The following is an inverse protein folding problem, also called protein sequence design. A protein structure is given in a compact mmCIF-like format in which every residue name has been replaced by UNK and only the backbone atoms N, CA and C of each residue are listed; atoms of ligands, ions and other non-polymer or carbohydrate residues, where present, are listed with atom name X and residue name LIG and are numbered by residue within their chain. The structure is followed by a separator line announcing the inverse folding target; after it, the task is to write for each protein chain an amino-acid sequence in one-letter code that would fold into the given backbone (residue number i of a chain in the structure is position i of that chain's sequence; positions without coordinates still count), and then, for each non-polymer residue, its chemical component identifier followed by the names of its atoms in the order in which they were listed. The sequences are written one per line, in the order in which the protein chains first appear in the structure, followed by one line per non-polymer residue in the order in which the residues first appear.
data_IF_426409150148
#
_entry.id   IF_426409150148
#
_cell.length_a   1.000
_cell.length_b   1.000
_cell.length_c   1.000
_cell.angle_alpha   90.00
_cell.angle_beta   90.00
_cell.angle_gamma   90.00
#
_symmetry.space_group_name_H-M   'P 1'
#
loop_
_entity.id
_entity.type
_entity.pdbx_description
1 polymer ?
#
# COMPACT_ATOMS: atom_id res chain seq x y z
N UNK A 1 65.08 -57.88 0.45
CA UNK A 1 65.91 -57.01 1.40
C UNK A 1 66.33 -55.32 0.87
N UNK A 2 65.80 -54.49 1.26
CA UNK A 2 65.84 -53.70 2.47
C UNK A 2 64.66 -52.41 2.40
N UNK A 3 63.65 -52.64 3.23
CA UNK A 3 63.34 -51.85 4.08
C UNK A 3 63.34 -50.25 4.39
N UNK A 4 62.94 -48.96 4.43
CA UNK A 4 62.43 -47.98 5.27
C UNK A 4 61.58 -46.82 5.02
N UNK A 5 60.83 -46.65 5.99
CA UNK A 5 60.04 -45.65 5.90
C UNK A 5 60.42 -44.20 6.12
N UNK A 6 59.70 -42.94 6.16
CA UNK A 6 59.56 -41.55 6.27
C UNK A 6 59.74 -40.24 5.56
N UNK A 7 59.41 -39.54 5.50
CA UNK A 7 58.06 -38.96 5.78
C UNK A 7 57.78 -37.56 5.39
N UNK A 8 56.78 -36.62 5.11
CA UNK A 8 56.09 -34.80 4.93
C UNK A 8 56.70 -34.74 3.69
N UNK A 9 55.66 -34.09 2.86
CA UNK A 9 54.46 -33.11 3.11
C UNK A 9 54.03 -33.16 2.12
N UNK A 10 52.50 -33.05 2.00
CA UNK A 10 51.41 -32.62 0.75
C UNK A 10 51.69 -31.30 0.08
N UNK A 11 52.56 -31.06 -1.50
CA UNK A 11 51.56 -29.64 -1.89
C UNK A 11 50.43 -30.01 -2.63
N UNK A 12 49.52 -29.21 -2.33
CA UNK A 12 48.50 -28.39 -3.18
C UNK A 12 47.99 -29.11 -4.13
N UNK A 13 46.40 -29.78 -3.92
CA UNK A 13 45.57 -29.00 -5.14
C UNK A 13 44.28 -29.54 -4.09
N UNK A 14 43.39 -28.22 -4.71
CA UNK A 14 41.71 -28.85 -4.08
C UNK A 14 40.74 -29.01 -3.29
N UNK A 15 40.69 -27.84 -2.41
CA UNK A 15 39.68 -27.87 -1.40
C UNK A 15 38.79 -26.48 -1.59
N UNK A 16 37.93 -26.40 -2.35
CA UNK A 16 37.14 -25.31 -2.35
C UNK A 16 36.03 -25.35 -1.60
N UNK A 17 36.37 -24.53 -0.68
CA UNK A 17 35.72 -24.22 1.12
C UNK A 17 34.38 -24.16 0.78
N UNK A 18 33.51 -24.78 1.06
CA UNK A 18 32.12 -24.91 0.69
C UNK A 18 31.50 -23.88 2.07
N UNK A 19 31.48 -22.77 2.14
CA UNK A 19 30.88 -22.09 3.12
C UNK A 19 29.48 -21.96 2.80
N UNK A 20 28.60 -22.40 3.65
CA UNK A 20 26.98 -22.44 3.83
C UNK A 20 26.42 -20.66 3.29
N UNK A 21 25.54 -21.49 2.81
CA UNK A 21 24.53 -19.88 2.53
C UNK A 21 24.26 -19.13 3.46
N UNK A 22 24.11 -19.83 4.62
CA UNK A 22 23.25 -19.01 5.87
C UNK A 22 24.66 -17.66 6.65
N UNK A 23 25.51 -18.39 6.93
CA UNK A 23 26.62 -17.89 6.93
C UNK A 23 27.21 -16.57 6.12
N UNK A 24 27.16 -16.35 4.84
CA UNK A 24 27.44 -15.45 3.77
C UNK A 24 26.04 -14.42 3.93
N UNK A 25 24.99 -14.80 4.47
CA UNK A 25 23.70 -14.08 4.84
C UNK A 25 24.17 -13.35 6.76
N UNK A 26 24.67 -13.79 7.05
CA UNK A 26 25.23 -13.46 8.60
C UNK A 26 26.46 -12.15 8.35
N UNK A 27 27.40 -12.55 8.10
CA UNK A 27 27.86 -12.20 7.22
C UNK A 27 27.78 -9.89 6.46
N UNK A 28 26.81 -10.63 5.66
CA UNK A 28 25.89 -9.39 5.18
C UNK A 28 25.57 -8.70 5.91
N UNK A 29 24.98 -8.67 7.17
CA UNK A 29 23.91 -8.11 8.30
C UNK A 29 25.02 -7.24 9.10
N UNK A 30 26.29 -7.96 9.23
CA UNK A 30 26.70 -7.35 10.81
C UNK A 30 27.73 -5.90 10.16
N UNK A 31 28.06 -6.11 9.00
CA UNK A 31 29.07 -5.05 8.63
C UNK A 31 28.26 -3.40 7.83
N UNK A 32 27.33 -3.60 8.03
CA UNK A 32 26.18 -2.51 6.46
C UNK A 32 25.57 -1.58 7.06
N UNK A 33 25.07 -1.07 8.81
CA UNK A 33 24.03 -0.13 8.70
C UNK A 33 24.55 1.36 8.93
N UNK A 34 25.91 1.60 9.41
CA UNK A 34 26.46 2.91 9.87
C UNK A 34 27.21 3.29 8.79
N UNK A 35 27.70 2.66 8.51
CA UNK A 35 29.06 2.82 7.43
C UNK A 35 28.56 3.00 5.35
N UNK A 36 27.16 2.78 5.38
CA UNK A 36 26.95 2.56 3.61
C UNK A 36 25.96 3.97 3.78
N UNK A 37 25.55 4.84 4.80
CA UNK A 37 25.24 6.00 4.48
C UNK A 37 26.29 7.12 3.94
N UNK A 38 27.21 6.77 3.76
CA UNK A 38 28.49 7.84 3.02
C UNK A 38 29.27 7.25 2.19
N UNK A 39 28.76 5.72 1.83
CA UNK A 39 29.15 5.28 -0.07
C UNK A 39 28.48 5.40 -0.78
N UNK A 40 28.18 6.60 -1.61
CA UNK A 40 27.84 6.68 -2.86
C UNK A 40 26.43 6.71 -3.34
N UNK A 41 25.78 7.11 -4.26
CA UNK A 41 24.24 6.83 -4.40
C UNK A 41 23.67 5.78 -4.64
N UNK A 42 23.02 5.27 -3.35
CA UNK A 42 22.34 4.01 -3.46
C UNK A 42 20.64 3.94 -3.24
N UNK A 43 19.73 3.82 -4.63
CA UNK A 43 18.70 4.27 -4.62
C UNK A 43 18.05 3.25 -3.70
N UNK A 44 18.60 2.24 -3.65
CA UNK A 44 17.81 1.01 -2.89
C UNK A 44 17.46 1.00 -1.43
N UNK A 45 18.67 2.10 -0.80
CA UNK A 45 18.53 2.48 0.61
C UNK A 45 17.73 3.25 0.76
N UNK A 46 17.77 4.37 -0.34
CA UNK A 46 17.02 5.70 -0.27
C UNK A 46 15.21 5.59 -0.26
N UNK A 47 14.86 4.64 -0.52
CA UNK A 47 13.22 4.15 -0.47
C UNK A 47 13.05 3.72 0.48
N UNK A 48 13.51 3.37 1.27
CA UNK A 48 13.09 3.30 3.21
C UNK A 48 13.49 3.97 3.80
N UNK A 49 14.78 4.71 3.21
CA UNK A 49 14.58 6.66 4.19
C UNK A 49 13.01 6.85 3.66
N UNK A 50 12.78 7.08 2.42
CA UNK A 50 11.26 7.76 2.44
C UNK A 50 9.93 6.93 3.05
N UNK A 51 10.24 5.57 3.01
CA UNK A 51 9.22 5.71 4.11
C UNK A 51 9.75 5.89 5.38
N UNK A 52 10.70 5.56 5.53
CA UNK A 52 10.88 6.04 7.06
C UNK A 52 9.83 7.75 7.49
N UNK A 53 10.32 8.72 6.75
CA UNK A 53 9.68 9.86 6.52
C UNK A 53 8.52 9.57 6.98
N UNK A 54 7.76 9.14 5.71
CA UNK A 54 6.49 9.08 5.73
C UNK A 54 6.00 8.47 6.73
N UNK A 55 6.48 7.23 7.43
CA UNK A 55 5.83 6.49 8.71
C UNK A 55 5.97 8.11 9.59
N UNK A 56 7.20 8.32 9.81
CA UNK A 56 7.43 9.34 10.90
C UNK A 56 6.42 10.51 10.88
N UNK A 57 5.62 11.11 9.58
CA UNK A 57 4.89 11.94 9.08
C UNK A 57 3.20 11.46 10.03
N UNK A 58 3.49 10.53 9.70
CA UNK A 58 1.95 9.49 9.98
C UNK A 58 1.61 9.65 11.10
N UNK A 59 2.87 9.09 11.98
CA UNK A 59 2.78 9.41 13.41
C UNK A 59 2.66 10.65 13.88
N UNK A 60 3.57 11.67 13.34
CA UNK A 60 3.44 13.26 13.95
C UNK A 60 1.70 13.31 13.49
N UNK A 61 1.27 13.34 12.56
CA UNK A 61 -0.41 13.53 12.11
C UNK A 61 -0.65 13.28 12.97
N UNK A 62 -1.03 11.37 13.75
CA UNK A 62 -1.66 11.23 14.45
C UNK A 62 -1.37 11.75 15.53
N UNK A 63 -0.44 11.97 16.45
CA UNK A 63 0.03 12.75 17.55
C UNK A 63 -0.57 14.10 17.47
N UNK A 64 -0.44 14.79 16.49
CA UNK A 64 -1.20 16.06 16.70
C UNK A 64 -2.97 15.94 16.65
N UNK A 65 -3.55 14.96 16.08
CA UNK A 65 -4.96 14.92 16.11
C UNK A 65 -5.16 14.54 17.24
N UNK A 66 -4.46 13.34 18.28
CA UNK A 66 -5.11 12.69 19.60
C UNK A 66 -4.96 13.91 20.87
N UNK A 67 -3.59 14.48 20.30
CA UNK A 67 -2.87 14.92 21.44
C UNK A 67 -2.41 16.20 21.39
N UNK A 68 -2.58 17.05 20.17
CA UNK A 68 -2.52 18.58 19.90
C UNK A 68 -3.02 19.34 20.30
N UNK A 69 -4.18 19.24 21.24
CA UNK A 69 -5.21 20.17 21.14
C UNK A 69 -4.49 21.42 22.07
N UNK A 70 -3.55 21.12 22.89
CA UNK A 70 -2.56 22.43 23.89
C UNK A 70 -2.27 23.63 23.04
N UNK A 71 -1.26 22.62 22.22
CA UNK A 71 -0.60 23.81 21.08
C UNK A 71 -1.30 24.11 19.79
N UNK A 72 -2.46 23.46 19.56
CA UNK A 72 -3.43 24.10 18.28
C UNK A 72 -3.86 25.43 19.03
N UNK A 73 -4.49 24.78 20.20
CA UNK A 73 -5.72 25.92 20.68
C UNK A 73 -5.08 27.26 20.62
N UNK A 74 -3.75 27.30 21.16
CA UNK A 74 -2.78 28.95 20.67
C UNK A 74 -2.24 29.85 19.86
N UNK A 75 -2.79 28.73 18.42
CA UNK A 75 -2.80 29.82 17.56
C UNK A 75 -4.01 30.02 17.16
N UNK A 76 -3.71 31.70 17.40
CA UNK A 76 -4.63 32.48 16.86
C UNK A 76 -5.67 32.33 15.80
N UNK A 77 -4.53 31.71 14.58
CA UNK A 77 -5.04 31.26 13.33
C UNK A 77 -6.23 30.29 13.09
N UNK A 78 -6.07 29.33 14.07
CA UNK A 78 -7.19 28.37 14.75
C UNK A 78 -8.40 28.70 14.88
N UNK A 79 -8.76 30.24 15.03
CA UNK A 79 -10.23 30.44 15.11
C UNK A 79 -11.10 29.78 14.65
N UNK A 80 -11.29 29.66 13.49
CA UNK A 80 -12.04 29.27 12.69
C UNK A 80 -13.10 28.01 13.55
N UNK A 81 -12.02 27.05 13.79
CA UNK A 81 -12.59 25.74 14.71
C UNK A 81 -13.00 26.76 16.15
N UNK A 82 -14.37 26.69 16.01
CA UNK A 82 -14.64 27.39 17.74
C UNK A 82 -14.19 26.93 18.98
N UNK A 83 -12.81 26.11 19.30
CA UNK A 83 -12.49 25.45 20.34
C UNK A 83 -13.01 23.56 19.77
N UNK A 84 -13.49 23.30 19.43
CA UNK A 84 -13.82 22.48 18.98
C UNK A 84 -13.00 20.84 18.65
N UNK A 85 -12.86 19.93 19.68
CA UNK A 85 -11.92 18.88 19.45
C UNK A 85 -11.63 18.51 18.31
N UNK A 86 -12.81 18.19 17.63
CA UNK A 86 -12.69 17.27 16.14
C UNK A 86 -12.24 18.28 15.39
N UNK A 87 -12.91 19.87 14.94
CA UNK A 87 -12.20 20.09 14.09
C UNK A 87 -11.10 20.94 14.08
N UNK A 88 -10.00 20.63 15.80
CA UNK A 88 -8.72 21.32 15.65
C UNK A 88 -7.97 20.24 15.10
N UNK A 89 -8.02 18.73 15.56
CA UNK A 89 -7.79 17.73 15.11
C UNK A 89 -7.27 17.09 13.69
N UNK A 90 -8.55 17.33 12.83
CA UNK A 90 -8.68 17.39 11.73
C UNK A 90 -7.61 18.37 11.23
N UNK A 91 -7.93 19.67 11.41
CA UNK A 91 -7.16 20.48 11.15
C UNK A 91 -5.61 20.84 11.02
N UNK A 92 -5.29 19.87 12.03
CA UNK A 92 -3.64 19.46 12.31
C UNK A 92 -3.18 18.34 11.44
N UNK A 93 -3.98 17.57 11.19
CA UNK A 93 -3.81 16.45 10.56
C UNK A 93 -3.82 16.75 9.26
N UNK A 94 -4.70 17.75 8.38
CA UNK A 94 -4.22 18.31 7.41
C UNK A 94 -3.30 19.35 6.86
N UNK A 95 -2.60 19.76 7.77
CA UNK A 95 -1.62 20.57 7.95
C UNK A 95 -0.19 19.89 7.49
N UNK A 96 -0.02 19.21 8.74
CA UNK A 96 0.47 17.92 8.51
C UNK A 96 0.88 17.13 6.98
N UNK A 97 -0.36 16.68 6.69
CA UNK A 97 -0.28 15.95 5.53
C UNK A 97 -0.33 16.90 3.65
N UNK A 98 -0.58 18.38 4.35
CA UNK A 98 -0.38 19.22 3.13
C UNK A 98 1.38 19.47 3.35
N UNK A 99 2.08 19.35 4.67
CA UNK A 99 3.59 19.69 4.65
C UNK A 99 3.90 17.80 4.10
N UNK A 100 3.40 16.97 3.80
CA UNK A 100 4.00 15.78 3.25
C UNK A 100 3.67 15.35 1.81
N UNK A 101 2.88 16.22 1.34
CA UNK A 101 2.25 16.11 -0.10
C UNK A 101 3.32 17.01 -0.45
N UNK A 102 3.70 18.38 -0.15
CA UNK A 102 4.41 19.08 -0.33
C UNK A 102 6.17 18.64 -0.79
N UNK A 103 6.38 18.08 0.00
CA UNK A 103 7.67 17.26 0.34
C UNK A 103 7.96 16.19 -1.14
N UNK A 104 6.87 15.44 -0.95
CA UNK A 104 6.90 14.40 -1.82
C UNK A 104 6.81 15.29 -3.45
N UNK A 105 5.79 15.93 -3.33
CA UNK A 105 5.74 16.55 -4.58
C UNK A 105 7.05 17.27 -5.09
N UNK A 106 7.78 17.87 -4.47
CA UNK A 106 8.70 18.47 -4.90
C UNK A 106 10.13 17.96 -5.46
N UNK A 107 9.67 16.09 -4.48
CA UNK A 107 10.81 15.17 -4.55
C UNK A 107 10.23 14.86 -6.42
N UNK A 108 8.73 14.60 -6.59
CA UNK A 108 8.43 14.22 -7.98
C UNK A 108 9.33 15.25 -8.65
N UNK A 109 8.67 16.20 -9.00
CA UNK A 109 9.18 17.29 -10.02
C UNK A 109 10.57 17.66 -9.95
N UNK A 110 11.66 17.16 -9.03
CA UNK A 110 12.73 17.17 -9.21
C UNK A 110 13.53 15.88 -9.52
N UNK A 111 12.41 14.81 -9.65
CA UNK A 111 12.82 13.07 -10.00
C UNK A 111 12.45 12.74 -11.08
N UNK A 112 11.22 13.38 -12.03
CA UNK A 112 10.44 13.43 -13.15
C UNK A 112 11.63 13.07 -14.29
N UNK A 113 11.18 11.80 -15.18
CA UNK A 113 12.23 11.45 -16.46
C UNK A 113 13.95 11.47 -15.61
N UNK A 114 13.78 10.90 -14.60
CA UNK A 114 15.08 10.12 -14.53
C UNK A 114 15.27 8.65 -14.45
N UNK A 115 15.84 8.46 -15.66
CA UNK A 115 16.21 6.64 -16.35
C UNK A 115 17.34 6.11 -15.82
N UNK A 116 18.46 7.10 -15.88
CA UNK A 116 19.78 6.68 -16.00
C UNK A 116 20.36 6.90 -14.19
N UNK A 117 21.07 6.02 -13.78
CA UNK A 117 21.67 5.95 -12.52
C UNK A 117 23.17 7.26 -12.21
N UNK A 118 23.86 7.31 -13.44
CA UNK A 118 24.45 8.33 -13.75
C UNK A 118 24.03 9.72 -14.23
N UNK A 119 22.29 9.82 -13.53
CA UNK A 119 21.79 10.99 -13.91
C UNK A 119 22.73 11.83 -12.58
N UNK A 120 22.62 13.28 -12.33
CA UNK A 120 22.38 14.27 -11.32
C UNK A 120 21.39 14.23 -10.84
N UNK A 121 20.24 13.90 -10.77
CA UNK A 121 18.83 13.39 -10.00
C UNK A 121 18.89 12.52 -9.21
N UNK A 122 19.52 11.28 -9.71
CA UNK A 122 20.20 10.38 -8.70
C UNK A 122 20.76 10.51 -8.07
N UNK A 123 21.41 11.08 -7.72
CA UNK A 123 22.72 11.89 -6.80
C UNK A 123 21.52 12.75 -5.66
N UNK A 124 20.84 13.58 -6.45
CA UNK A 124 19.73 14.38 -5.35
C UNK A 124 18.77 13.12 -4.90
N UNK A 125 18.33 12.74 -5.35
CA UNK A 125 17.59 11.31 -5.31
C UNK A 125 17.84 10.88 -3.99
N UNK A 126 19.17 10.27 -3.72
CA UNK A 126 19.91 9.16 -3.25
C UNK A 126 20.69 10.03 -1.84
N UNK A 127 21.29 10.86 -2.17
CA UNK A 127 22.45 11.49 -1.14
C UNK A 127 22.15 12.25 -0.19
N UNK A 128 21.62 13.59 -0.95
CA UNK A 128 21.88 15.37 -0.53
C UNK A 128 20.66 14.79 1.05
N UNK A 129 21.02 14.42 1.69
CA UNK A 129 19.75 13.65 2.96
C UNK A 129 20.04 15.01 3.93
N UNK A 130 20.92 16.03 4.33
CA UNK A 130 20.52 17.42 4.89
C UNK A 130 19.88 18.04 4.55
N UNK A 131 20.04 18.45 3.16
CA UNK A 131 19.06 19.16 2.32
C UNK A 131 17.80 18.73 2.70
N UNK A 132 17.67 17.55 2.31
CA UNK A 132 16.08 17.21 2.44
C UNK A 132 15.49 17.27 3.93
N UNK A 133 15.90 16.79 4.70
CA UNK A 133 16.04 16.51 6.17
C UNK A 133 15.32 17.94 6.51
N UNK A 134 15.95 19.12 5.95
CA UNK A 134 15.95 20.76 6.06
C UNK A 134 14.75 21.05 5.16
N UNK A 135 14.33 20.55 4.37
CA UNK A 135 13.25 20.94 3.41
C UNK A 135 12.06 20.24 3.72
N UNK A 136 12.20 19.12 4.39
CA UNK A 136 10.75 18.34 5.11
C UNK A 136 10.46 18.67 5.89
N UNK A 137 11.42 19.26 6.93
CA UNK A 137 10.73 19.94 8.37
C UNK A 137 10.83 21.43 8.36
N UNK A 138 10.92 22.06 7.13
CA UNK A 138 10.51 23.60 6.65
C UNK A 138 8.90 23.20 6.19
N UNK A 139 8.35 22.16 5.27
CA UNK A 139 7.38 22.09 5.06
C UNK A 139 6.35 21.30 5.75
N UNK A 140 7.31 20.56 6.44
CA UNK A 140 6.25 20.36 8.08
C UNK A 140 5.91 21.55 8.56
N UNK A 141 6.27 22.55 8.89
CA UNK A 141 6.17 23.90 9.59
C UNK A 141 5.53 25.03 9.00
N UNK A 142 5.76 25.26 7.43
CA UNK A 142 5.14 26.18 6.73
C UNK A 142 3.58 25.92 6.88
N UNK A 143 2.92 24.81 6.83
CA UNK A 143 1.05 24.69 7.20
C UNK A 143 0.52 25.47 8.00
N UNK A 144 1.43 25.51 9.48
CA UNK A 144 1.28 26.05 10.65
C UNK A 144 0.74 27.62 10.59
N UNK A 145 2.17 28.23 9.65
CA UNK A 145 1.13 29.72 9.46
C UNK A 145 0.35 30.22 8.03
N UNK A 146 -0.57 28.85 7.31
CA UNK A 146 -1.46 28.87 6.61
C UNK A 146 -3.11 29.10 6.68
N UNK A 147 -3.73 29.93 6.78
CA UNK A 147 -4.60 30.31 7.18
C UNK A 147 -6.07 29.05 6.96
N UNK A 148 -7.22 28.66 8.05
CA UNK A 148 -7.71 27.74 7.96
C UNK A 148 -8.20 27.16 6.88
N UNK A 149 -8.91 28.69 5.86
CA UNK A 149 -9.84 28.57 4.53
C UNK A 149 -9.11 27.63 3.63
N UNK A 150 -7.93 27.99 3.61
CA UNK A 150 -7.07 27.12 2.64
C UNK A 150 -6.63 25.74 3.21
N UNK A 151 -6.46 25.53 4.24
CA UNK A 151 -6.48 23.96 4.98
C UNK A 151 -7.92 23.27 4.55
N UNK A 152 -8.95 23.78 4.36
CA UNK A 152 -10.12 23.19 4.34
C UNK A 152 -10.20 23.27 2.46
N UNK A 153 -10.06 24.51 1.60
CA UNK A 153 -9.58 23.89 0.36
C UNK A 153 -9.01 23.04 0.16
N UNK A 154 -7.63 22.70 1.00
CA UNK A 154 -6.50 21.50 0.76
C UNK A 154 -7.26 19.98 0.90
N UNK A 155 -8.24 20.03 2.14
CA UNK A 155 -9.13 19.07 2.54
C UNK A 155 -9.68 18.96 1.57
N UNK A 156 -10.87 19.63 0.61
CA UNK A 156 -11.41 19.40 -0.44
C UNK A 156 -10.26 18.69 -1.60
N UNK A 157 -9.22 18.83 -1.99
CA UNK A 157 -8.34 18.45 -2.81
C UNK A 157 -7.75 17.09 -2.35
N UNK A 158 -6.92 16.83 -1.19
CA UNK A 158 -7.07 15.69 -0.53
C UNK A 158 -8.20 14.68 -0.72
N UNK A 159 -9.20 14.86 -0.88
CA UNK A 159 -10.31 13.82 -1.19
C UNK A 159 -9.93 13.34 -2.40
N UNK A 160 -9.91 14.39 -3.69
CA UNK A 160 -9.31 14.00 -4.82
C UNK A 160 -8.40 13.32 -5.29
N UNK A 161 -7.22 14.07 -4.53
CA UNK A 161 -5.92 12.71 -4.44
C UNK A 161 -5.73 11.31 -3.95
N UNK A 162 -6.73 11.44 -2.76
CA UNK A 162 -7.03 10.39 -1.56
C UNK A 162 -7.41 8.89 -2.85
N UNK A 163 -8.74 9.53 -3.52
CA UNK A 163 -9.02 8.76 -4.84
C UNK A 163 -8.25 8.49 -5.80
N UNK A 164 -7.50 9.30 -6.37
CA UNK A 164 -6.29 8.88 -7.24
C UNK A 164 -4.83 7.92 -6.57
N UNK A 165 -4.73 7.84 -5.45
CA UNK A 165 -3.71 6.80 -4.73
C UNK A 165 -4.36 5.43 -4.18
N UNK A 166 -5.71 5.26 -4.51
CA UNK A 166 -6.49 3.91 -3.95
C UNK A 166 -6.84 3.66 -5.31
N UNK A 167 -6.95 4.54 -6.63
CA UNK A 167 -6.75 3.80 -7.76
C UNK A 167 -5.64 3.16 -8.38
N UNK A 168 -4.46 3.46 -8.37
CA UNK A 168 -3.06 3.05 -8.39
C UNK A 168 -2.73 2.29 -7.74
N UNK A 169 -3.05 2.31 -6.51
CA UNK A 169 -2.70 0.89 -5.18
C UNK A 169 -3.68 -0.03 -6.06
N UNK A 170 -5.02 -0.05 -6.26
CA UNK A 170 -5.65 -1.00 -6.47
C UNK A 170 -4.94 -1.91 -7.85
N UNK A 171 -4.36 -0.79 -9.08
CA UNK A 171 -3.91 -1.41 -10.35
C UNK A 171 -2.78 -1.90 -10.09
N UNK A 172 -2.00 -1.66 -8.96
CA UNK A 172 -1.03 -2.13 -8.29
C UNK A 172 -0.93 -3.18 -8.15
N UNK A 173 -2.00 -3.73 -7.06
CA UNK A 173 -2.77 -4.86 -6.56
C UNK A 173 -2.94 -5.89 -7.44
N UNK A 174 -3.71 -5.62 -8.58
CA UNK A 174 -4.56 -6.45 -9.50
C UNK A 174 -3.18 -6.29 -10.25
N UNK A 175 -2.14 -5.73 -10.80
CA UNK A 175 -0.88 -5.94 -11.72
C UNK A 175 0.15 -7.37 -10.48
N UNK A 176 0.24 -6.98 -8.99
CA UNK A 176 1.01 -8.05 -8.49
C UNK A 176 0.31 -9.44 -8.62
N UNK A 177 -1.59 -9.42 -8.32
CA UNK A 177 -1.98 -10.95 -8.64
C UNK A 177 -1.73 -11.53 -9.59
N UNK A 178 -2.02 -10.57 -11.07
CA UNK A 178 -1.63 -11.19 -12.24
C UNK A 178 -0.24 -12.03 -12.37
N UNK A 179 0.70 -10.96 -12.19
CA UNK A 179 2.36 -11.58 -11.76
C UNK A 179 2.47 -12.82 -11.30
N UNK A 180 1.85 -13.09 -10.29
CA UNK A 180 1.89 -14.12 -9.26
C UNK A 180 1.33 -15.31 -9.93
N UNK A 181 0.16 -15.23 -10.42
CA UNK A 181 -0.27 -16.15 -11.41
C UNK A 181 0.75 -16.65 -12.65
N UNK A 182 1.23 -15.29 -13.25
CA UNK A 182 1.84 -15.32 -14.38
C UNK A 182 3.33 -16.18 -14.31
N UNK A 183 4.13 -15.75 -12.94
CA UNK A 183 5.50 -16.30 -12.56
C UNK A 183 5.03 -17.94 -12.43
N UNK A 184 4.09 -18.46 -11.24
CA UNK A 184 4.01 -19.81 -11.33
C UNK A 184 3.70 -20.16 -12.35
N UNK A 185 3.03 -20.02 -13.50
CA UNK A 185 3.06 -20.45 -14.77
C UNK A 185 4.32 -20.70 -15.68
N UNK A 186 5.31 -19.96 -15.64
CA UNK A 186 6.28 -20.17 -16.34
C UNK A 186 7.68 -21.34 -15.79
N UNK A 187 7.06 -21.71 -15.00
CA UNK A 187 8.71 -22.44 -13.74
C UNK A 187 8.03 -23.57 -15.16
N UNK A 188 9.47 -24.41 -15.61
CA UNK A 188 9.35 -25.71 -15.81
C UNK A 188 9.31 -26.89 -15.36
N UNK A 189 9.10 -26.74 -14.13
CA UNK A 189 8.50 -28.16 -13.17
C UNK A 189 6.36 -28.42 -13.34
N UNK A 190 6.45 -28.91 -14.06
CA UNK A 190 4.81 -28.81 -14.68
C UNK A 190 3.51 -29.43 -13.70
N UNK A 191 4.76 -30.46 -12.88
CA UNK A 191 3.45 -30.98 -12.25
C UNK A 191 2.97 -30.44 -10.35
N UNK A 192 4.10 -30.31 -9.75
CA UNK A 192 4.04 -30.13 -8.74
C UNK A 192 3.80 -28.37 -8.56
N UNK A 193 4.30 -27.66 -9.29
CA UNK A 193 4.04 -26.12 -9.16
C UNK A 193 2.32 -26.16 -9.38
N UNK A 194 2.10 -26.75 -10.34
CA UNK A 194 0.44 -26.66 -10.77
C UNK A 194 -0.52 -27.22 -9.73
N UNK A 195 -0.22 -28.16 -8.83
CA UNK A 195 -0.80 -28.85 -7.60
C UNK A 195 -1.26 -27.62 -6.76
N UNK A 196 0.13 -27.22 -6.31
CA UNK A 196 0.16 -25.93 -5.66
C UNK A 196 -0.12 -25.05 -5.66
N UNK A 197 -0.52 -24.32 -6.71
CA UNK A 197 -1.50 -23.08 -7.33
C UNK A 197 -2.68 -23.59 -7.23
N UNK A 198 -3.39 -24.62 -7.91
CA UNK A 198 -4.44 -24.75 -7.32
C UNK A 198 -4.92 -24.55 -6.15
N UNK A 199 -4.35 -25.48 -5.13
CA UNK A 199 -4.73 -25.74 -3.51
C UNK A 199 -4.51 -24.41 -3.42
N UNK A 200 -3.18 -23.59 -3.23
CA UNK A 200 -3.58 -22.43 -2.68
C UNK A 200 -5.02 -21.58 -3.30
N UNK A 201 -5.13 -21.47 -4.95
CA UNK A 201 -6.52 -21.39 -5.01
C UNK A 201 -7.68 -21.58 -4.60
N UNK A 202 -7.71 -22.39 -4.50
CA UNK A 202 -9.15 -23.67 -3.69
C UNK A 202 -8.67 -23.15 -1.97
N UNK A 203 -7.83 -22.63 -1.42
CA UNK A 203 -7.70 -22.16 -0.26
C UNK A 203 -8.52 -20.73 -0.08
N UNK A 204 -7.87 -20.20 -1.09
CA UNK A 204 -7.91 -18.49 -0.92
C UNK A 204 -9.71 -18.51 -1.33
N UNK A 205 -9.91 -19.14 -2.23
CA UNK A 205 -11.57 -18.94 -2.32
C UNK A 205 -12.67 -20.08 -1.55
N UNK A 206 -11.96 -21.06 -0.77
CA UNK A 206 -12.42 -21.12 0.62
C UNK A 206 -12.44 -20.26 1.15
N UNK A 207 -11.42 -19.55 1.94
CA UNK A 207 -11.20 -18.78 3.23
C UNK A 207 -12.31 -17.24 2.32
N UNK A 208 -12.29 -17.22 1.11
CA UNK A 208 -13.25 -15.99 0.65
C UNK A 208 -15.02 -16.00 0.97
N UNK A 209 -15.55 -17.34 1.21
CA UNK A 209 -16.77 -17.83 1.18
C UNK A 209 -16.90 -17.91 2.48
N UNK A 210 -16.00 -18.95 3.55
CA UNK A 210 -15.97 -18.01 5.01
C UNK A 210 -16.12 -16.83 5.14
N UNK A 211 -15.13 -16.11 4.64
CA UNK A 211 -15.10 -14.75 5.36
C UNK A 211 -16.64 -14.36 4.66
N UNK A 212 -17.32 -14.43 3.96
CA UNK A 212 -18.38 -13.63 3.57
C UNK A 212 -19.47 -14.63 4.61
N UNK A 213 -19.73 -15.85 5.38
CA UNK A 213 -20.57 -16.45 6.03
C UNK A 213 -20.82 -15.69 7.23
N UNK A 214 -19.11 -15.18 7.99
CA UNK A 214 -18.79 -14.66 9.12
C UNK A 214 -19.00 -13.25 9.12
N UNK A 215 -19.26 -12.62 8.00
CA UNK A 215 -19.50 -11.40 7.90
C UNK A 215 -21.33 -11.49 7.62
N UNK A 216 -21.96 -12.09 7.33
CA UNK A 216 -23.40 -12.19 7.61
C UNK A 216 -23.83 -12.16 8.85
N UNK A 217 -23.01 -13.42 9.82
CA UNK A 217 -23.25 -14.10 11.29
C UNK A 217 -22.83 -12.86 11.89
N UNK A 218 -21.68 -11.94 12.14
CA UNK A 218 -21.24 -11.23 13.16
C UNK A 218 -22.19 -9.37 12.73
N UNK A 219 -22.43 -9.06 11.42
CA UNK A 219 -22.73 -7.86 10.45
C UNK A 219 -24.15 -7.54 10.28
N UNK A 220 -24.72 -8.76 9.97
CA UNK A 220 -25.64 -8.70 9.54
C UNK A 220 -26.61 -9.74 10.34
N UNK A 221 -26.98 -9.62 12.09
CA UNK A 221 -28.03 -10.55 12.16
C UNK A 221 -29.37 -10.30 12.35
N UNK A 222 -29.94 -9.28 11.74
CA UNK A 222 -30.88 -9.06 11.64
C UNK A 222 -31.68 -8.39 10.52
N UNK A 223 -32.68 -8.46 9.92
CA UNK A 223 -32.90 -7.84 8.72
C UNK A 223 -33.19 -6.68 8.79
N UNK A 224 -32.76 -5.92 9.61
CA UNK A 224 -32.95 -4.52 9.89
C UNK A 224 -31.56 -4.21 9.23
N UNK A 225 -30.67 -4.73 9.12
CA UNK A 225 -29.33 -4.24 8.41
C UNK A 225 -29.15 -4.51 6.80
N UNK A 226 -30.19 -3.85 6.98
CA UNK A 226 -30.13 -3.75 5.20
C UNK A 226 -29.12 -3.34 4.23
N UNK A 227 -28.19 -2.39 4.68
CA UNK A 227 -27.01 -1.83 3.99
C UNK A 227 -26.03 -2.81 4.42
N UNK A 228 -25.76 -3.26 5.82
CA UNK A 228 -24.92 -4.69 5.41
C UNK A 228 -25.07 -6.02 4.48
N UNK A 229 -26.10 -6.01 4.90
CA UNK A 229 -26.60 -7.31 3.78
C UNK A 229 -26.42 -6.95 2.31
N UNK A 230 -26.62 -5.55 2.09
CA UNK A 230 -26.35 -5.23 0.64
C UNK A 230 -25.15 -5.29 0.46
N UNK A 231 -23.83 -4.83 1.26
CA UNK A 231 -23.11 -4.99 0.84
C UNK A 231 -22.09 -6.19 0.75
N UNK A 232 -22.64 -7.01 1.71
CA UNK A 232 -22.11 -8.91 1.45
C UNK A 232 -22.69 -9.21 0.19
N UNK A 233 -24.01 -9.44 0.38
CA UNK A 233 -24.60 -9.94 -0.98
C UNK A 233 -24.04 -9.81 -2.43
N UNK A 234 -23.68 -8.65 -2.76
CA UNK A 234 -22.87 -7.50 -4.12
C UNK A 234 -21.29 -8.21 -3.95
N UNK A 235 -20.91 -8.13 -2.58
CA UNK A 235 -19.49 -8.84 -2.56
C UNK A 235 -19.67 -10.59 -3.16
N UNK A 236 -20.88 -11.20 -2.27
CA UNK A 236 -20.58 -12.58 -3.00
C UNK A 236 -21.13 -12.87 -4.80
N UNK A 237 -22.02 -11.71 -5.34
CA UNK A 237 -22.40 -11.57 -6.43
C UNK A 237 -21.10 -11.57 -7.36
N UNK A 238 -20.39 -10.38 -6.74
CA UNK A 238 -19.14 -10.03 -7.72
C UNK A 238 -18.04 -11.39 -7.55
N UNK A 239 -17.79 -11.70 -6.27
CA UNK A 239 -16.83 -12.88 -6.18
C UNK A 239 -17.31 -14.08 -7.42
N UNK A 240 -18.66 -14.50 -7.38
CA UNK A 240 -19.26 -15.21 -8.55
C UNK A 240 -19.19 -14.95 -9.84
N UNK A 241 -19.36 -13.46 -10.10
CA UNK A 241 -19.23 -13.15 -11.56
C UNK A 241 -17.68 -13.24 -11.87
N UNK A 242 -16.19 -12.58 -11.31
CA UNK A 242 -15.13 -12.81 -11.36
C UNK A 242 -14.92 -14.55 -11.20
N UNK A 243 -14.94 -14.84 -10.82
CA UNK A 243 -14.56 -16.65 -10.98
C UNK A 243 -14.96 -16.67 -12.22
N UNK A 244 -16.53 -17.09 -12.60
CA UNK A 244 -16.87 -17.01 -13.92
C UNK A 244 -15.91 -16.55 -15.02
N UNK A 245 -16.26 -15.45 -15.31
CA UNK A 245 -15.80 -14.87 -16.19
C UNK A 245 -13.74 -15.11 -16.32
N UNK A 246 -13.26 -15.28 -15.23
CA UNK A 246 -12.11 -15.58 -15.03
C UNK A 246 -11.89 -17.12 -15.68
N UNK A 247 -12.99 -18.33 -15.62
CA UNK A 247 -13.08 -19.37 -16.01
C UNK A 247 -13.03 -20.05 -17.27
N UNK A 248 -13.91 -18.84 -18.35
CA UNK A 248 -14.42 -18.51 -19.21
C UNK A 248 -13.42 -19.00 -20.28
N UNK A 249 -13.48 -19.88 -21.26
CA UNK A 249 -12.56 -20.76 -22.27
C UNK A 249 -12.18 -19.73 -22.99
N UNK A 250 -12.39 -18.44 -23.27
CA UNK A 250 -12.01 -17.82 -24.23
C UNK A 250 -10.39 -16.54 -23.28
N UNK A 251 -11.17 -16.45 -22.22
CA UNK A 251 -10.14 -15.29 -21.18
C UNK A 251 -9.11 -16.86 -20.32
N UNK A 252 -9.11 -17.96 -20.22
CA UNK A 252 -8.18 -18.84 -19.80
C UNK A 252 -7.59 -17.81 -18.64
N UNK A 253 -7.96 -17.32 -17.53
CA UNK A 253 -6.95 -16.13 -16.65
C UNK A 253 -6.10 -16.82 -15.54
N UNK A 254 -6.49 -18.45 -15.64
CA UNK A 254 -6.14 -19.50 -14.77
C UNK A 254 -6.81 -19.22 -13.54
N UNK A 255 -6.99 -20.17 -12.56
CA UNK A 255 -7.59 -20.27 -11.32
C UNK A 255 -7.01 -19.32 -10.02
N UNK A 256 -6.07 -19.33 -10.09
CA UNK A 256 -5.24 -18.26 -8.95
C UNK A 256 -5.66 -16.80 -8.78
N UNK A 257 -5.57 -16.09 -10.15
CA UNK A 257 -5.93 -15.01 -10.16
C UNK A 257 -7.44 -14.80 -9.64
N UNK A 258 -8.73 -15.55 -10.06
CA UNK A 258 -9.54 -15.05 -9.42
C UNK A 258 -9.62 -15.45 -7.79
N UNK A 259 -9.06 -16.03 -7.33
CA UNK A 259 -9.40 -17.05 -5.97
C UNK A 259 -8.46 -15.51 -4.98
N UNK A 260 -7.14 -15.18 -5.24
CA UNK A 260 -6.77 -13.88 -4.78
C UNK A 260 -7.42 -12.93 -4.64
N UNK A 261 -7.79 -12.42 -5.49
CA UNK A 261 -8.88 -11.19 -6.08
C UNK A 261 -10.18 -11.79 -5.20
N UNK A 262 -10.50 -12.42 -5.12
CA UNK A 262 -11.84 -12.85 -4.47
C UNK A 262 -11.49 -12.55 -2.82
N UNK A 263 -10.17 -13.29 -2.63
CA UNK A 263 -9.86 -12.80 -1.17
C UNK A 263 -9.76 -10.78 -0.99
N UNK A 264 -9.23 -9.91 -1.54
CA UNK A 264 -9.24 -8.76 -1.90
C UNK A 264 -10.28 -8.05 -1.62
N UNK A 265 -11.34 -8.51 -2.37
CA UNK A 265 -12.54 -8.02 -2.26
C UNK A 265 -13.45 -8.04 -0.99
N UNK A 266 -13.40 -9.64 -0.78
CA UNK A 266 -14.19 -9.89 0.82
C UNK A 266 -13.27 -9.04 1.63
N UNK A 267 -11.66 -9.22 2.10
CA UNK A 267 -11.32 -7.85 2.77
C UNK A 267 -12.02 -6.42 2.97
N UNK A 268 -11.91 -5.77 1.47
CA UNK A 268 -12.38 -4.41 1.50
C UNK A 268 -13.67 -4.53 1.56
N UNK A 269 -14.41 -5.01 1.70
CA UNK A 269 -15.95 -5.44 2.12
C UNK A 269 -16.05 -5.37 3.52
N UNK A 270 -15.22 -6.73 4.13
CA UNK A 270 -15.32 -6.46 5.99
C UNK A 270 -14.65 -4.94 6.22
N UNK A 271 -13.49 -4.45 5.64
CA UNK A 271 -12.73 -3.37 5.75
C UNK A 271 -13.70 -2.18 6.08
N UNK A 272 -14.75 -2.56 4.92
CA UNK A 272 -16.04 -1.41 5.06
C UNK A 272 -17.22 -1.09 5.59
N UNK A 273 -17.38 -2.24 5.89
CA UNK A 273 -18.38 -2.58 7.22
C UNK A 273 -18.08 -2.38 8.77
N UNK A 274 -16.26 -2.74 8.96
CA UNK A 274 -15.90 -1.87 10.07
C UNK A 274 -15.99 -0.84 10.19
N UNK A 275 -15.42 0.16 9.31
CA UNK A 275 -15.32 1.69 9.15
C UNK A 275 -17.19 2.11 9.46
N UNK A 276 -18.40 1.19 9.59
CA UNK A 276 -19.73 1.44 10.66
C UNK A 276 -19.52 2.67 11.54
N UNK A 277 -20.04 3.41 11.71
CA UNK A 277 -20.57 4.18 13.07
C UNK A 277 -20.90 3.51 14.18
N UNK A 278 -19.58 2.97 15.57
CA UNK A 278 -20.86 2.33 16.47
C UNK A 278 -21.45 2.81 17.10
N UNK A 279 -22.39 3.52 16.57
CA UNK A 279 -23.94 3.90 17.04
C UNK A 279 -24.93 3.20 16.81
N UNK A 280 -24.26 2.21 15.57
CA UNK A 280 -25.27 1.58 14.57
C UNK A 280 -25.21 0.09 15.64
N UNK A 281 -27.09 -0.55 15.35
CA UNK A 281 -27.53 -1.62 16.43
C UNK A 281 -26.32 -2.73 15.67
N UNK A 282 -25.99 -3.20 13.84
CA UNK A 282 -25.45 -3.75 13.25
C UNK A 282 -23.82 -4.05 13.89
N UNK A 283 -23.33 -3.55 14.24
CA UNK A 283 -21.96 -3.83 14.49
C UNK A 283 -21.23 -3.95 15.77
N UNK A 284 -22.50 -3.97 17.11
CA UNK A 284 -22.29 -3.74 18.45
C UNK A 284 -21.69 -5.43 18.76
N UNK A 285 -22.29 -6.08 17.85
CA UNK A 285 -21.87 -7.63 18.34
C UNK A 285 -20.19 -8.20 17.96
N UNK A 286 -19.77 -7.43 16.89
CA UNK A 286 -18.72 -7.98 16.73
C UNK A 286 -17.66 -7.05 17.16
N UNK A 287 -18.24 -5.66 17.98
CA UNK A 287 -17.00 -4.81 18.71
C UNK A 287 -17.12 -5.50 19.98
N UNK A 288 -17.83 -6.08 20.31
CA UNK A 288 -18.36 -6.99 21.97
C UNK A 288 -17.08 -7.97 21.98
N UNK A 289 -17.30 -8.89 20.97
CA UNK A 289 -16.41 -9.82 20.24
C UNK A 289 -14.47 -9.03 20.35
N UNK A 290 -14.33 -7.74 20.57
CA UNK A 290 -13.04 -7.39 20.67
C UNK A 290 -13.16 -6.66 21.49
N UNK A 291 -13.49 -6.37 22.43
CA UNK A 291 -13.60 -4.97 23.29
C UNK A 291 -12.19 -5.00 23.92
N UNK A 292 -11.11 -5.43 24.04
CA UNK A 292 -9.72 -5.40 24.67
C UNK A 292 -9.01 -3.75 23.90
N UNK A 293 -9.20 -2.89 25.23
CA UNK A 293 -8.35 -1.12 24.78
C UNK A 293 -7.12 -1.66 23.42
N UNK A 294 -6.74 -2.81 24.30
CA UNK A 294 -5.22 -2.73 23.29
C UNK A 294 -5.48 -3.66 22.01
N UNK A 295 -6.50 -3.85 21.42
CA UNK A 295 -6.95 -4.54 20.33
C UNK A 295 -7.44 -3.25 20.01
N UNK A 296 -7.66 -2.02 20.10
CA UNK A 296 -7.81 -0.95 19.23
C UNK A 296 -6.47 0.14 18.99
N UNK A 297 -5.28 -0.52 20.05
CA UNK A 297 -4.46 0.23 19.80
C UNK A 297 -3.43 -1.04 18.43
N UNK A 298 -3.61 -2.07 18.61
CA UNK A 298 -3.19 -2.77 18.09
C UNK A 298 -3.33 -2.70 16.45
N UNK A 299 -4.45 -2.58 16.24
CA UNK A 299 -5.49 -2.61 14.82
C UNK A 299 -5.23 -0.95 13.83
N UNK A 300 -4.62 0.28 15.04
CA UNK A 300 -4.18 1.44 14.53
C UNK A 300 -3.36 1.19 14.38
N UNK A 301 -2.34 0.33 15.00
CA UNK A 301 -0.68 0.28 14.94
C UNK A 301 -0.82 -0.30 13.42
N UNK A 302 -1.77 -0.93 12.74
CA UNK A 302 -1.05 -2.16 11.85
C UNK A 302 -2.06 -1.41 10.82
N UNK A 303 -2.94 -0.42 10.98
CA UNK A 303 -3.60 0.23 9.47
C UNK A 303 -2.54 1.12 9.05
N UNK A 304 -2.06 1.99 10.85
CA UNK A 304 -0.52 2.94 9.95
C UNK A 304 0.55 2.37 8.89
N UNK A 305 1.02 0.82 9.60
CA UNK A 305 1.86 0.55 9.35
C UNK A 305 1.39 -0.27 7.24
N UNK A 306 0.30 -0.57 7.37
CA UNK A 306 -0.02 -0.88 6.25
C UNK A 306 -0.68 -0.20 5.18
N UNK A 307 -0.73 1.38 6.17
CA UNK A 307 -0.80 2.52 4.64
C UNK A 307 0.52 2.24 3.79
N UNK A 308 1.58 2.78 4.83
CA UNK A 308 2.97 2.95 4.26
C UNK A 308 3.56 1.91 3.85
N UNK A 309 3.20 0.54 4.27
CA UNK A 309 3.45 -0.20 3.19
C UNK A 309 2.79 -0.25 2.14
N UNK A 310 1.62 0.28 2.00
CA UNK A 310 1.12 0.04 0.68
C UNK A 310 1.25 1.04 -0.07
N UNK A 311 1.68 2.06 0.34
CA UNK A 311 2.05 3.14 -0.45
C UNK A 311 3.77 3.10 -0.34
N UNK A 312 4.66 2.47 -0.13
CA UNK A 312 6.50 1.39 -0.57
C UNK A 312 5.79 0.88 -1.58
N UNK A 313 5.01 -0.44 -1.53
CA UNK A 313 4.78 -1.18 -2.56
C UNK A 313 4.49 -0.58 -4.05
N UNK A 314 3.93 0.37 -3.92
CA UNK A 314 2.91 0.87 -4.69
C UNK A 314 3.65 1.99 -6.05
N UNK A 315 4.93 2.74 -4.70
CA UNK A 315 5.58 3.09 -5.73
C UNK A 315 6.58 2.59 -6.17
N UNK A 316 7.04 1.53 -5.55
CA UNK A 316 8.03 0.69 -6.84
C UNK A 316 7.74 -0.35 -7.41
N UNK A 317 6.50 -0.29 -7.84
CA UNK A 317 5.63 -0.70 -8.88
C UNK A 317 5.48 0.25 -10.08
N UNK A 318 6.49 1.12 -10.46
CA UNK A 318 6.49 1.90 -11.24
C UNK A 318 6.47 1.27 -12.71
N UNK A 319 6.69 -0.39 -12.78
CA UNK A 319 6.85 -1.20 -13.90
C UNK A 319 5.58 -1.12 -14.93
N UNK A 320 4.42 -1.16 -13.40
CA UNK A 320 3.49 -1.45 -14.21
C UNK A 320 3.12 -0.19 -15.02
N UNK A 321 2.84 0.68 -14.68
CA UNK A 321 2.72 2.22 -15.37
C UNK A 321 3.26 2.33 -16.65
N UNK A 322 4.83 1.95 -16.70
CA UNK A 322 5.35 2.34 -17.96
C UNK A 322 4.68 1.90 -19.09
N UNK A 323 3.83 2.88 -20.18
CA UNK A 323 3.65 2.71 -20.98
C UNK A 323 4.45 2.08 -22.16
N UNK A 324 5.25 2.31 -22.17
CA UNK A 324 6.85 1.55 -23.40
C UNK A 324 7.25 0.49 -23.45
N UNK A 325 6.95 -0.75 -23.22
CA UNK A 325 7.70 -2.19 -22.87
C UNK A 325 8.40 -2.61 -23.69
N UNK A 326 9.41 -2.01 -24.78
CA UNK A 326 9.88 -2.43 -25.62
C UNK A 326 11.52 -2.08 -25.69
N UNK A 327 12.02 -1.91 -24.41
CA UNK A 327 13.60 -1.96 -24.03
C UNK A 327 13.71 -2.71 -23.91
N UNK A 328 15.34 -3.69 -23.78
CA UNK A 328 15.68 -4.49 -22.35
C UNK A 328 15.98 -3.47 -21.69
N UNK A 329 16.14 -3.93 -20.12
CA UNK A 329 16.29 -3.12 -19.26
C UNK A 329 18.35 -3.28 -19.23
N UNK A 330 18.47 -1.46 -18.98
CA UNK A 330 20.08 -1.42 -19.41
C UNK A 330 20.96 -1.81 -17.83
N UNK A 331 22.11 -2.19 -17.38
CA UNK A 331 22.56 -1.82 -16.37
C UNK A 331 22.33 -1.33 -15.77
N UNK A 332 22.54 0.48 -16.62
CA UNK A 332 22.81 1.34 -15.94
C UNK A 332 21.47 2.42 -15.61
N UNK A 333 20.46 1.80 -15.98
CA UNK A 333 18.68 2.33 -15.94
C UNK A 333 18.27 2.11 -14.06
N UNK A 334 17.88 3.12 -13.43
CA UNK A 334 17.55 3.09 -12.35
C UNK A 334 16.51 1.62 -12.03
N UNK A 335 16.48 1.78 -10.37
CA UNK A 335 15.90 0.41 -10.21
C UNK A 335 14.36 0.67 -10.00
N UNK A 336 13.65 1.75 -9.98
CA UNK A 336 12.77 1.82 -10.10
C UNK A 336 12.27 3.73 -10.96
N UNK A 337 10.94 4.07 -11.66
CA UNK A 337 10.75 5.37 -11.77
C UNK A 337 10.65 5.94 -10.55
N UNK A 338 11.82 6.80 -10.04
CA UNK A 338 12.06 7.95 -8.83
C UNK A 338 10.82 8.84 -9.34
N UNK A 339 10.40 9.52 -9.99
CA UNK A 339 9.60 10.59 -10.09
C UNK A 339 7.71 9.80 -9.62
N UNK A 340 7.75 8.72 -10.21
CA UNK A 340 6.34 7.59 -10.22
C UNK A 340 6.03 7.63 -8.44
N UNK A 341 7.50 6.80 -7.81
CA UNK A 341 7.38 6.76 -6.30
C UNK A 341 7.11 7.54 -5.63
N UNK A 342 8.01 8.88 -5.39
CA UNK A 342 7.27 10.33 -5.36
C UNK A 342 6.12 10.85 -5.36
N UNK A 343 5.39 10.39 -6.31
CA UNK A 343 4.15 11.12 -6.75
C UNK A 343 3.47 10.27 -5.87
N UNK A 344 3.41 8.56 -5.87
CA UNK A 344 2.88 7.76 -5.16
C UNK A 344 2.60 8.47 -3.38
N UNK A 345 3.79 8.49 -3.03
CA UNK A 345 3.74 8.98 -1.49
C UNK A 345 3.23 10.47 -1.71
N UNK A 346 2.96 11.62 -2.90
CA UNK A 346 2.81 12.65 -2.49
C UNK A 346 0.91 12.42 -2.58
N UNK A 347 0.53 11.00 -3.48
CA UNK A 347 -0.90 11.15 -3.32
C UNK A 347 -1.46 10.22 -2.39
N UNK A 348 -0.24 9.84 -1.89
CA UNK A 348 -0.56 8.65 0.12
C UNK A 348 -0.35 9.70 1.14
N UNK A 349 0.05 10.73 0.91
CA UNK A 349 0.08 12.23 2.00
C UNK A 349 -1.17 12.36 1.94
N UNK A 350 -2.11 12.53 1.05
CA UNK A 350 -3.43 12.95 0.69
C UNK A 350 -3.95 11.58 1.31
N UNK A 351 -3.91 10.66 0.40
CA UNK A 351 -4.58 9.35 1.45
C UNK A 351 -4.73 9.22 2.93
N UNK A 352 -3.50 9.22 3.71
CA UNK A 352 -3.62 8.74 4.92
C UNK A 352 -4.49 9.96 5.68
N UNK A 353 -4.42 11.48 5.12
CA UNK A 353 -5.27 12.57 5.65
C UNK A 353 -6.56 12.08 6.13
N UNK A 354 -7.30 11.93 4.92
CA UNK A 354 -8.81 11.35 4.70
C UNK A 354 -8.84 10.38 5.57
N UNK A 355 -7.72 9.09 5.98
CA UNK A 355 -8.12 8.10 6.90
C UNK A 355 -7.93 8.70 8.07
N UNK A 356 -7.49 9.57 8.57
CA UNK A 356 -7.13 10.00 9.91
C UNK A 356 -8.34 11.00 10.49
N UNK A 357 -8.83 12.11 9.08
CA UNK A 357 -10.05 12.68 9.33
C UNK A 357 -11.49 12.07 9.24
N UNK A 358 -11.54 10.46 8.69
CA UNK A 358 -12.55 9.89 8.51
C UNK A 358 -13.03 10.34 7.24
N UNK A 359 -12.80 10.76 6.30
CA UNK A 359 -13.09 11.08 5.13
C UNK A 359 -14.34 12.21 5.11
N UNK A 360 -14.55 12.59 6.41
CA UNK A 360 -15.72 13.59 6.55
C UNK A 360 -14.89 14.83 7.83
N UNK A 361 -14.42 15.91 7.47
CA UNK A 361 -13.77 16.73 9.00
C UNK A 361 -14.74 17.17 9.88
N UNK A 362 -16.27 17.08 10.05
CA UNK A 362 -17.03 17.48 11.01
C UNK A 362 -17.53 16.19 11.56
N UNK A 363 -16.75 14.84 11.39
CA UNK A 363 -16.57 13.50 11.89
C UNK A 363 -16.49 13.42 13.29
N UNK A 364 -16.38 13.04 14.37
CA UNK A 364 -15.70 12.75 15.57
C UNK A 364 -15.14 12.08 15.75
N UNK A 365 -13.77 11.81 15.17
CA UNK A 365 -12.67 10.83 15.50
C UNK A 365 -12.24 10.79 17.04
N UNK A 366 -11.96 9.06 17.86
CA UNK A 366 -11.98 8.91 19.06
C UNK A 366 -10.40 8.55 18.62
N UNK A 367 -9.95 8.85 19.80
CA UNK A 367 -8.38 8.51 19.82
C UNK A 367 -8.23 6.97 19.30
N UNK A 368 -7.28 6.36 18.80
CA UNK A 368 -6.80 5.24 18.41
C UNK A 368 -7.77 4.70 17.83
N UNK A 369 -8.26 5.45 16.44
CA UNK A 369 -8.85 4.86 15.25
C UNK A 369 -8.55 5.59 14.03
N UNK A 370 -9.18 4.98 13.00
CA UNK A 370 -8.68 5.56 11.58
C UNK A 370 -9.86 5.26 10.93
N UNK A 371 -10.71 6.06 9.99
CA UNK A 371 -11.30 5.45 8.72
C UNK A 371 -12.76 5.28 9.87
N UNK A 372 -13.04 5.88 10.42
CA UNK A 372 -14.40 5.50 11.29
C UNK A 372 -15.46 6.46 10.08
N UNK A 373 -16.68 5.92 10.32
CA UNK A 373 -17.83 6.69 9.39
C UNK A 373 -18.11 6.31 8.05
N UNK A 374 -19.47 6.69 7.57
CA UNK A 374 -20.35 6.63 6.93
C UNK A 374 -19.48 6.59 5.71
N UNK A 375 -18.72 7.70 5.40
CA UNK A 375 -18.00 8.26 4.31
C UNK A 375 -16.80 7.23 3.86
N UNK A 376 -15.93 6.67 4.97
CA UNK A 376 -15.10 5.72 4.75
C UNK A 376 -15.57 4.59 4.54
N UNK A 377 -16.68 4.09 4.87
CA UNK A 377 -17.16 2.88 5.01
C UNK A 377 -17.51 2.55 2.89
N UNK A 378 -18.46 3.84 2.37
CA UNK A 378 -18.38 3.78 1.39
C UNK A 378 -17.83 4.23 -0.03
N UNK A 379 -16.62 4.73 0.30
CA UNK A 379 -15.12 4.50 -0.35
C UNK A 379 -14.65 3.23 -0.55
N UNK A 380 -14.69 2.69 0.69
CA UNK A 380 -13.71 1.26 0.74
C UNK A 380 -15.04 0.39 -0.28
N UNK A 381 -16.20 0.33 -0.04
CA UNK A 381 -17.16 -0.32 -1.06
C UNK A 381 -16.72 0.13 -2.40
N UNK A 382 -16.56 1.74 -2.84
CA UNK A 382 -16.53 2.01 -4.11
C UNK A 382 -15.36 1.48 -4.81
N UNK A 383 -14.59 1.16 -3.77
CA UNK A 383 -12.71 1.06 -4.04
C UNK A 383 -13.05 -0.18 -4.38
N UNK A 384 -13.57 -1.71 -3.92
CA UNK A 384 -14.08 -2.55 -4.27
C UNK A 384 -14.88 -3.02 -5.55
N UNK A 385 -15.67 -2.17 -6.18
CA UNK A 385 -16.61 -2.12 -6.88
C UNK A 385 -15.35 -1.53 -8.10
N UNK A 386 -15.28 -0.86 -8.18
CA UNK A 386 -13.94 -0.63 -8.94
C UNK A 386 -12.87 -1.84 -9.16
N UNK A 387 -12.63 -2.38 -7.80
CA UNK A 387 -11.36 -3.49 -7.88
C UNK A 387 -11.84 -4.84 -8.74
N UNK A 388 -13.36 -4.84 -8.48
CA UNK A 388 -13.60 -5.91 -9.85
C UNK A 388 -14.03 -5.89 -11.05
N UNK A 389 -14.37 -4.30 -11.15
CA UNK A 389 -14.68 -3.63 -12.80
C UNK A 389 -13.25 -3.92 -13.12
N UNK A 390 -12.15 -3.18 -12.48
CA UNK A 390 -10.99 -2.83 -13.36
C UNK A 390 -10.38 -4.46 -13.53
N UNK A 391 -10.37 -5.23 -12.60
CA UNK A 391 -10.31 -6.73 -12.98
C UNK A 391 -10.59 -7.22 -13.79
N UNK A 392 -12.33 -7.36 -13.99
CA UNK A 392 -12.73 -7.77 -15.23
C UNK A 392 -12.61 -7.38 -16.76
N UNK A 393 -11.87 -6.06 -16.69
CA UNK A 393 -11.87 -5.29 -17.76
C UNK A 393 -10.53 -5.45 -17.94
N UNK A 394 -9.35 -5.67 -17.31
CA UNK A 394 -8.27 -5.92 -17.77
C UNK A 394 -7.92 -7.26 -18.35
N UNK A 395 -8.95 -8.41 -17.66
CA UNK A 395 -9.27 -9.73 -18.44
C UNK A 395 -10.05 -9.88 -19.86
N UNK A 396 -11.04 -8.84 -19.97
CA UNK A 396 -11.72 -9.30 -21.13
C UNK A 396 -11.19 -8.22 -22.54
N UNK A 397 -10.08 -6.88 -22.30
CA UNK A 397 -9.96 -5.81 -23.13
C UNK A 397 -9.25 -6.63 -23.94
N UNK A 398 -7.98 -7.06 -24.07
CA UNK A 398 -7.10 -8.11 -24.76
C UNK A 398 -7.93 -8.88 -26.12
N UNK A 399 -9.57 -9.32 -25.56
CA UNK A 399 -10.51 -10.14 -26.21
C UNK A 399 -10.90 -9.43 -27.16
N UNK A 400 -11.25 -7.83 -26.73
CA UNK A 400 -12.30 -6.84 -27.35
C UNK A 400 -11.36 -5.88 -28.42
N UNK A 401 -10.39 -6.12 -28.43
CA UNK A 401 -8.90 -5.43 -28.62
C UNK A 401 -8.69 -6.36 -30.16
N UNK A 402 -8.52 -7.60 -29.94
CA UNK A 402 -7.70 -8.63 -30.84
C UNK A 402 -9.27 -8.78 -32.14
N UNK A 403 -10.64 -8.64 -31.05
CA UNK A 403 -11.43 -8.82 -32.42
C UNK A 403 -11.97 -7.97 -32.98
N UNK A 404 -11.59 -6.64 -32.59
CA UNK A 404 -11.70 -5.41 -33.56
C UNK A 404 -10.73 -5.32 -34.34
N UNK A 405 -9.48 -5.72 -34.00
CA UNK A 405 -8.35 -5.80 -35.20
C UNK A 405 -8.80 -7.23 -36.65
N UNK A 406 -9.09 -8.25 -36.16
CA UNK A 406 -9.75 -9.05 -36.80
C UNK A 406 -10.69 -8.79 -38.12
N UNK A 407 -11.68 -7.90 -37.50
CA UNK A 407 -13.00 -7.47 -38.04
C UNK A 407 -12.27 -5.82 -38.58
N UNK A 408 -11.22 -5.68 -38.86
CA UNK A 408 -10.71 -4.70 -39.32
C UNK A 408 -9.61 -4.65 -40.74
N UNK A 409 -9.18 -6.25 -40.80
CA UNK A 409 -8.30 -6.50 -41.58
C UNK A 409 -9.33 -7.89 -42.61
#
# INVERSE_FOLDING_TARGET
MIREEFMEEPTSSSSMNRKSCRERYEQFMEDSWCAHFFLGPNPFMARYVYALIFLVTNLLAWTIRDYGRSVLSELQRLRGCYGARYCLGAEGVLRISLGCFLFFFVMFLSTVNTKKVQDWRNSWHSEWWPAKIILWLGFMAIPFFIPSAFIQLYGKVAHFGAGVFLLIQLISVISFITWLNDCCRSEKNEKRCHVQVLVVSILAYMASIVGIILMYVWYAPRPTCSLNILFITLTLALLQLMTFVSMNSKVNAGYLAPGLMGLYIVFLCWSAIRSEPHTEICNKKAEVATSADWLAIASFVIGVLVIVMATFSTGVDSKCFQFKKTEAEEEDDVPYGFGFFHFVFAMGAMYFAMLFVGWNSHQKMQKWTIDVGWASAWVRIVNQWLAALVYMWMLVAPLVWKRRHVEAT
#
